data_IF_051556001800
#
_entry.id   IF_051556001800
#
_cell.length_a   1.000
_cell.length_b   1.000
_cell.length_c   1.000
_cell.angle_alpha   90.00
_cell.angle_beta   90.00
_cell.angle_gamma   90.00
#
_symmetry.space_group_name_H-M   'P 1'
#
loop_
_entity.id
_entity.type
_entity.pdbx_description
1 polymer ?
#
# COMPACT_ATOMS: atom_id res chain seq x y z
N UNK A 1 -4.17 -21.81 9.74
CA UNK A 1 -4.60 -21.85 8.65
C UNK A 1 -4.86 -20.23 8.28
N UNK A 2 -3.65 -19.51 8.21
CA UNK A 2 -3.46 -17.94 8.18
C UNK A 2 -4.48 -17.76 6.07
N UNK A 3 -5.44 -16.84 6.03
CA UNK A 3 -5.66 -16.34 5.34
C UNK A 3 -4.52 -15.35 4.50
N UNK A 4 -3.67 -16.14 3.60
CA UNK A 4 -2.30 -15.24 3.00
C UNK A 4 -3.08 -14.55 1.67
N UNK A 5 -2.81 -12.86 2.20
CA UNK A 5 -3.17 -12.05 1.27
C UNK A 5 -1.66 -10.98 1.08
N UNK A 6 -1.15 -10.23 0.14
CA UNK A 6 -0.56 -9.39 0.22
C UNK A 6 -0.54 -7.91 1.09
N UNK A 7 -1.99 -7.68 1.42
CA UNK A 7 -2.43 -7.06 2.38
C UNK A 7 -3.34 -7.49 2.87
N UNK A 8 -3.19 -7.82 4.19
CA UNK A 8 -3.98 -8.30 5.23
C UNK A 8 -4.54 -7.15 6.54
N UNK A 9 -5.73 -6.70 6.58
CA UNK A 9 -6.41 -5.94 7.50
C UNK A 9 -7.30 -6.83 8.87
N UNK A 10 -6.66 -6.71 9.43
CA UNK A 10 -6.70 -7.47 10.96
C UNK A 10 -7.82 -6.61 11.50
N UNK A 11 -8.00 -5.50 11.79
CA UNK A 11 -8.81 -4.64 12.33
C UNK A 11 -9.32 -3.05 11.57
N UNK A 12 -9.95 -2.17 12.08
CA UNK A 12 -10.30 -0.83 11.91
C UNK A 12 -8.98 -0.68 11.15
N UNK A 13 -9.51 0.19 9.82
CA UNK A 13 -8.22 1.36 9.35
C UNK A 13 -8.76 3.02 8.91
N UNK A 14 -8.61 3.88 9.93
CA UNK A 14 -9.00 5.44 9.45
C UNK A 14 -8.17 5.94 9.04
N UNK A 15 -7.96 6.21 7.85
CA UNK A 15 -7.16 7.37 7.56
C UNK A 15 -8.15 8.64 7.01
N UNK A 16 -7.37 10.14 8.04
CA UNK A 16 -7.94 11.08 7.50
C UNK A 16 -6.99 12.28 7.23
N UNK A 17 -7.19 13.27 6.79
CA UNK A 17 -5.82 14.67 6.65
C UNK A 17 -4.98 14.62 5.81
N UNK A 18 -5.31 14.20 4.71
CA UNK A 18 -4.21 13.55 3.80
C UNK A 18 -3.87 12.47 3.72
N UNK A 19 -4.23 11.85 4.12
CA UNK A 19 -3.17 10.13 4.50
C UNK A 19 -3.83 9.55 2.95
N UNK A 20 -2.37 8.96 2.68
CA UNK A 20 -2.66 8.25 1.41
C UNK A 20 -2.28 6.61 1.92
N UNK A 21 -2.90 6.27 1.22
CA UNK A 21 -2.39 4.31 1.01
C UNK A 21 -2.64 3.52 -0.41
N UNK A 22 -1.32 3.41 -1.05
CA UNK A 22 -1.17 2.76 -2.25
C UNK A 22 -0.76 1.47 -2.65
N UNK A 23 -1.17 0.72 -2.81
CA UNK A 23 -0.78 -0.83 -3.26
C UNK A 23 -1.13 -0.65 -4.70
N UNK A 24 0.15 -0.83 -5.41
CA UNK A 24 0.32 -0.69 -6.44
C UNK A 24 1.43 -1.28 -7.73
N UNK A 25 1.32 -1.53 -8.68
CA UNK A 25 2.11 -2.57 -9.31
C UNK A 25 3.09 -3.95 -9.01
N UNK A 26 1.75 -4.53 -7.92
CA UNK A 26 2.78 -5.48 -7.57
C UNK A 26 1.79 -6.91 -8.03
N UNK A 27 3.15 -7.84 -8.04
CA UNK A 27 2.82 -9.02 -8.58
C UNK A 27 2.55 -10.45 -7.29
N UNK A 28 1.72 -10.86 -7.42
CA UNK A 28 1.79 -11.26 -6.19
C UNK A 28 1.31 -13.24 -6.84
N UNK A 29 1.84 -14.02 -6.00
CA UNK A 29 1.33 -15.63 -6.32
C UNK A 29 -0.43 -15.53 -6.22
N UNK A 30 -0.01 -17.19 -6.21
CA UNK A 30 -1.95 -17.41 -6.18
C UNK A 30 -2.40 -16.99 -4.87
N UNK A 31 -2.08 -15.81 -4.22
CA UNK A 31 -2.82 -15.32 -2.91
C UNK A 31 -3.40 -14.05 -3.11
N UNK A 32 -4.59 -13.65 -2.37
CA UNK A 32 -5.20 -12.52 -2.55
C UNK A 32 -4.37 -11.39 -2.36
N UNK A 33 -4.99 -10.08 -3.05
CA UNK A 33 -4.22 -8.72 -2.87
C UNK A 33 -4.38 -8.10 -1.88
N UNK A 34 -5.81 -8.23 -1.63
CA UNK A 34 -6.57 -7.55 -0.17
C UNK A 34 -7.37 -8.84 0.26
N UNK A 35 -7.42 -8.78 1.55
CA UNK A 35 -7.92 -9.44 2.95
C UNK A 35 -8.24 -8.91 3.63
N UNK A 36 -9.98 -8.90 4.10
CA UNK A 36 -10.42 -8.36 5.01
C UNK A 36 -11.72 -9.38 5.36
N UNK A 37 -11.29 -10.38 5.81
CA UNK A 37 -12.00 -11.33 6.55
C UNK A 37 -13.06 -11.66 7.62
N UNK A 38 -13.46 -10.52 8.49
CA UNK A 38 -13.97 -10.27 9.27
C UNK A 38 -15.05 -8.90 9.53
N UNK A 39 -16.35 -9.26 9.28
CA UNK A 39 -17.61 -7.94 9.30
C UNK A 39 -17.16 -7.07 10.00
N UNK A 40 -16.33 -6.89 10.96
CA UNK A 40 -15.82 -5.93 11.86
C UNK A 40 -14.97 -5.06 11.57
N UNK A 41 -14.04 -5.48 10.62
CA UNK A 41 -12.95 -5.16 10.17
C UNK A 41 -13.58 -3.89 9.47
N UNK A 42 -12.92 -2.78 9.12
CA UNK A 42 -13.39 -2.22 8.49
C UNK A 42 -12.47 -0.76 7.94
N UNK A 43 -12.80 -0.13 6.49
CA UNK A 43 -11.93 1.29 6.29
C UNK A 43 -12.83 2.28 6.36
N UNK A 44 -12.52 3.51 6.57
CA UNK A 44 -12.97 4.91 7.01
C UNK A 44 -11.80 5.97 6.08
N UNK A 45 -12.06 6.41 5.60
CA UNK A 45 -11.31 7.53 4.54
C UNK A 45 -12.45 8.60 4.86
N UNK A 46 -11.94 9.93 5.23
CA UNK A 46 -12.62 11.22 4.77
C UNK A 46 -10.99 12.58 4.96
N UNK A 47 -12.01 13.30 4.91
CA UNK A 47 -11.07 14.74 4.39
C UNK A 47 -10.13 14.48 3.48
N UNK A 48 -9.79 16.00 3.49
CA UNK A 48 -9.38 16.61 1.56
C UNK A 48 -8.02 15.73 1.62
N UNK A 49 -7.61 15.41 0.24
CA UNK A 49 -6.37 14.73 0.11
C UNK A 49 -6.24 13.09 0.48
N UNK A 50 -7.06 12.63 1.15
CA UNK A 50 -6.99 11.19 2.07
C UNK A 50 -7.21 10.57 0.81
N UNK A 51 -6.47 9.66 0.60
CA UNK A 51 -6.55 8.65 -0.99
C UNK A 51 -6.14 7.13 -0.92
N UNK A 52 -6.89 6.08 -1.16
CA UNK A 52 -6.57 4.89 -0.82
C UNK A 52 -6.50 4.00 -2.62
N UNK A 53 -5.15 3.81 -2.62
CA UNK A 53 -5.22 3.55 -4.14
C UNK A 53 -4.83 1.98 -3.93
N UNK A 54 -5.88 0.94 -4.60
CA UNK A 54 -5.31 -0.67 -5.46
C UNK A 54 -5.18 -0.60 -6.86
N UNK A 55 -4.38 -0.72 -7.45
CA UNK A 55 -4.36 -0.17 -8.91
C UNK A 55 -3.25 -1.01 -9.41
N UNK A 56 -3.16 -1.57 -10.78
CA UNK A 56 -2.22 -2.11 -11.92
C UNK A 56 -1.38 -3.12 -10.67
N UNK A 57 -2.19 -3.87 -9.64
CA UNK A 57 -1.72 -5.34 -9.07
C UNK A 57 -2.09 -6.79 -10.03
N UNK A 58 -1.41 -7.38 -10.17
CA UNK A 58 -0.91 -8.86 -10.73
C UNK A 58 -1.28 -10.09 -9.74
N UNK A 59 -2.07 -10.63 -10.07
CA UNK A 59 -2.50 -11.69 -9.15
C UNK A 59 -1.84 -13.18 -9.86
N UNK A 60 -0.93 -13.96 -9.68
CA UNK A 60 -0.98 -14.86 -10.58
C UNK A 60 -2.00 -15.83 -10.77
N UNK A 61 -2.22 -16.86 -11.54
CA UNK A 61 -3.30 -17.77 -11.71
C UNK A 61 -3.49 -18.64 -10.66
N UNK A 62 -4.83 -18.61 -9.86
CA UNK A 62 -5.43 -19.07 -8.40
C UNK A 62 -6.54 -19.51 -8.14
N UNK A 63 -7.24 -19.94 -7.41
CA UNK A 63 -8.30 -20.42 -7.03
C UNK A 63 -8.78 -19.16 -5.97
N UNK A 64 -8.33 -18.31 -5.41
CA UNK A 64 -7.79 -17.48 -4.47
C UNK A 64 -8.53 -16.50 -5.30
N UNK A 65 -9.94 -15.28 -4.96
CA UNK A 65 -10.31 -14.18 -5.06
C UNK A 65 -9.71 -12.82 -5.13
N UNK A 66 -9.06 -11.87 -6.03
CA UNK A 66 -8.15 -11.03 -6.05
C UNK A 66 -8.54 -10.26 -4.78
N UNK A 67 -9.73 -9.67 -4.15
CA UNK A 67 -9.97 -8.96 -3.01
C UNK A 67 -10.90 -9.93 -1.82
N UNK A 68 -11.16 -10.42 -0.54
CA UNK A 68 -11.90 -11.04 0.04
C UNK A 68 -12.02 -9.88 1.30
N UNK A 69 -13.14 -9.42 0.89
CA UNK A 69 -14.06 -8.46 1.50
C UNK A 69 -15.45 -8.99 1.99
N UNK A 70 -15.77 -8.91 3.30
CA UNK A 70 -17.30 -8.91 3.94
C UNK A 70 -17.90 -7.67 3.98
N UNK A 71 -18.78 -7.67 3.50
CA UNK A 71 -19.75 -6.65 3.07
C UNK A 71 -20.31 -5.68 4.60
N UNK A 72 -20.81 -4.12 4.06
CA UNK A 72 -20.07 -3.71 3.55
C UNK A 72 -19.23 -2.92 5.15
N UNK A 73 -18.07 -2.55 5.05
CA UNK A 73 -17.50 -2.29 6.10
C UNK A 73 -16.38 -0.97 5.57
N UNK A 74 -16.36 -0.50 4.58
CA UNK A 74 -15.61 0.50 3.85
C UNK A 74 -16.60 1.77 3.93
N UNK A 75 -16.53 3.00 4.50
CA UNK A 75 -16.93 4.50 4.37
C UNK A 75 -16.10 5.74 3.94
N UNK A 76 -16.60 6.18 2.60
CA UNK A 76 -15.73 7.21 1.73
C UNK A 76 -16.42 8.15 2.05
N UNK A 77 -15.84 9.42 2.98
CA UNK A 77 -16.57 10.36 3.31
C UNK A 77 -15.70 11.54 1.97
N UNK A 78 -16.34 12.20 1.21
CA UNK A 78 -15.94 12.85 0.15
C UNK A 78 -15.51 14.60 1.15
N UNK A 79 -14.54 15.05 0.89
CA UNK A 79 -13.89 14.76 -0.41
C UNK A 79 -12.52 13.67 -0.37
N UNK A 80 -12.49 12.74 0.32
CA UNK A 80 -11.81 11.45 0.39
C UNK A 80 -11.81 10.92 -0.75
N UNK A 81 -10.75 9.84 -1.33
CA UNK A 81 -11.25 8.92 -2.13
C UNK A 81 -10.63 7.66 -1.93
N UNK A 82 -11.24 6.45 -2.62
CA UNK A 82 -11.04 4.92 -2.72
C UNK A 82 -10.87 4.78 -4.21
N UNK A 83 -10.14 4.57 -4.69
CA UNK A 83 -9.82 4.16 -5.98
C UNK A 83 -9.33 2.71 -6.35
N UNK A 84 -9.85 1.77 -7.17
CA UNK A 84 -9.75 0.64 -7.22
C UNK A 84 -9.55 0.20 -8.71
N UNK A 85 -8.21 -0.26 -9.51
CA UNK A 85 -8.72 -0.28 -11.12
C UNK A 85 -7.30 -1.20 -11.52
N UNK A 86 -7.74 -1.48 -13.04
CA UNK A 86 -6.20 -1.80 -13.86
C UNK A 86 -5.72 -3.09 -12.88
N UNK A 87 -6.24 -4.34 -12.06
CA UNK A 87 -5.94 -5.13 -11.33
C UNK A 87 -5.72 -6.96 -12.42
N UNK A 88 -5.05 -7.23 -12.55
CA UNK A 88 -5.54 -8.63 -13.28
C UNK A 88 -4.97 -10.03 -12.43
N UNK A 89 -5.86 -10.89 -12.80
CA UNK A 89 -5.81 -11.86 -12.24
C UNK A 89 -5.40 -12.96 -13.45
N UNK A 90 -3.84 -13.52 -13.36
CA UNK A 90 -3.40 -14.29 -14.61
C UNK A 90 -3.38 -12.88 -15.60
N UNK A 91 -3.52 -13.07 -16.65
CA UNK A 91 -3.90 -11.82 -17.90
C UNK A 91 -4.94 -11.41 -18.17
N UNK A 92 -5.71 -11.49 -17.15
CA UNK A 92 -7.49 -11.09 -17.53
C UNK A 92 -7.74 -10.40 -16.16
N UNK A 93 -8.25 -8.96 -16.62
CA UNK A 93 -9.09 -7.69 -16.14
C UNK A 93 -9.78 -8.17 -14.94
N UNK A 94 -9.35 -8.17 -13.59
CA UNK A 94 -10.02 -8.35 -12.00
C UNK A 94 -12.14 -7.68 -12.67
N UNK A 95 -12.76 -8.54 -12.02
CA UNK A 95 -13.78 -7.94 -12.17
C UNK A 95 -14.40 -7.25 -10.33
N UNK A 96 -15.09 -6.48 -10.11
CA UNK A 96 -14.88 -6.04 -8.89
C UNK A 96 -16.84 -5.84 -8.60
N UNK A 97 -17.87 -6.42 -9.63
CA UNK A 97 -18.98 -6.54 -9.70
C UNK A 97 -19.49 -6.84 -7.42
N UNK A 98 -19.75 -6.43 -7.23
CA UNK A 98 -20.58 -6.65 -5.73
C UNK A 98 -18.94 -6.68 -4.40
N UNK A 99 -18.13 -6.67 -5.20
CA UNK A 99 -16.79 -6.86 -4.54
C UNK A 99 -16.62 -5.51 -3.30
N UNK A 100 -16.97 -4.17 -3.86
CA UNK A 100 -17.05 -2.69 -2.81
C UNK A 100 -17.87 -2.10 -3.21
N UNK A 101 -18.35 -1.24 -2.31
CA UNK A 101 -19.42 -0.28 -2.09
C UNK A 101 -19.34 0.82 -3.10
N UNK A 102 -20.75 1.41 -3.75
CA UNK A 102 -20.49 2.49 -4.47
C UNK A 102 -19.93 3.49 -4.24
N UNK A 103 -19.40 3.95 -3.35
CA UNK A 103 -18.16 4.92 -2.71
C UNK A 103 -17.01 4.78 -3.34
N UNK A 104 -16.93 3.46 -3.74
CA UNK A 104 -15.58 3.03 -4.47
C UNK A 104 -15.02 3.19 -5.81
N UNK A 105 -14.69 4.48 -6.53
CA UNK A 105 -14.54 4.47 -7.64
C UNK A 105 -13.23 3.40 -8.35
N UNK A 106 -14.51 2.71 -9.47
CA UNK A 106 -13.54 1.66 -10.32
C UNK A 106 -13.26 1.96 -11.68
N UNK A 107 -11.96 2.07 -11.71
CA UNK A 107 -11.28 2.39 -13.46
C UNK A 107 -10.64 0.82 -14.28
N UNK A 108 -10.74 1.22 -15.61
CA UNK A 108 -10.22 0.03 -16.46
C UNK A 108 -8.69 -0.05 -16.53
N UNK A 109 -8.40 -0.82 -16.88
CA UNK A 109 -6.92 -1.30 -17.72
C UNK A 109 -6.89 -0.02 -18.83
N UNK A 110 -5.57 0.79 -19.25
CA UNK A 110 -5.98 1.78 -20.42
C UNK A 110 -6.86 2.97 -19.71
N UNK A 111 -7.00 3.23 -19.36
CA UNK A 111 -7.96 4.52 -18.78
C UNK A 111 -6.94 5.29 -17.23
N UNK A 112 -6.81 6.55 -17.44
CA UNK A 112 -6.15 6.97 -16.54
C UNK A 112 -6.90 7.30 -15.59
N UNK A 113 -6.73 7.43 -14.41
CA UNK A 113 -7.53 7.82 -13.03
C UNK A 113 -6.56 8.49 -12.62
N UNK A 114 -6.73 10.01 -12.24
CA UNK A 114 -6.06 10.81 -11.64
C UNK A 114 -5.29 10.84 -10.06
N UNK A 115 -6.50 10.59 -9.53
CA UNK A 115 -6.10 10.15 -8.16
C UNK A 115 -5.49 8.43 -7.73
N UNK A 116 -5.37 8.22 -8.96
CA UNK A 116 -4.66 6.36 -8.67
C UNK A 116 -3.32 6.81 -9.31
N UNK A 117 -2.94 7.64 -10.10
CA UNK A 117 -1.70 7.96 -10.74
C UNK A 117 -1.16 9.05 -9.57
N UNK A 118 -1.54 9.91 -8.71
CA UNK A 118 -0.75 11.02 -8.33
C UNK A 118 -1.44 11.28 -7.15
N UNK A 119 -0.35 11.68 -6.30
CA UNK A 119 -0.69 12.44 -5.29
C UNK A 119 -1.49 13.53 -5.02
N UNK A 120 -2.43 13.99 -5.28
CA UNK A 120 -3.02 15.11 -5.81
C UNK A 120 -2.40 16.16 -5.21
N UNK A 121 -2.84 17.15 -3.65
CA UNK A 121 -2.02 17.77 -2.81
C UNK A 121 -0.49 18.21 -3.75
N UNK A 122 0.38 17.09 -3.43
CA UNK A 122 1.15 17.34 -4.43
C UNK A 122 1.41 17.50 -5.68
N UNK A 123 0.17 17.67 -6.76
CA UNK A 123 0.52 17.32 -8.16
C UNK A 123 0.35 18.98 -8.23
N UNK A 124 0.96 18.76 -9.08
CA UNK A 124 0.71 20.46 -10.15
C UNK A 124 0.23 20.09 -11.16
N UNK A 125 0.14 19.32 -12.22
CA UNK A 125 -0.62 19.00 -13.45
C UNK A 125 -0.60 17.17 -13.29
N UNK A 126 -1.67 17.00 -14.40
CA UNK A 126 -1.44 15.58 -14.94
C UNK A 126 -1.93 15.23 -16.51
N UNK A 127 -0.72 14.54 -17.11
CA UNK A 127 -1.04 14.00 -18.24
C UNK A 127 -1.81 12.98 -18.23
N UNK A 128 -3.41 13.33 -18.59
CA UNK A 128 -3.81 12.21 -19.06
C UNK A 128 -3.51 11.15 -20.03
N UNK A 129 -2.38 11.30 -21.27
CA UNK A 129 -2.44 10.63 -22.22
C UNK A 129 -1.10 9.21 -21.61
N UNK A 130 -0.08 10.09 -21.16
CA UNK A 130 0.43 9.33 -20.54
C UNK A 130 0.57 8.65 -19.39
N UNK A 131 -0.67 9.01 -18.21
CA UNK A 131 -0.79 9.19 -17.26
C UNK A 131 0.29 9.18 -16.42
N UNK A 132 0.89 10.63 -16.37
CA UNK A 132 1.80 11.11 -15.74
C UNK A 132 1.67 12.51 -14.80
N UNK A 133 2.35 12.50 -13.88
CA UNK A 133 2.39 13.88 -12.48
C UNK A 133 3.19 15.09 -12.59
N UNK A 134 3.05 15.74 -13.11
CA UNK A 134 3.90 16.78 -12.81
C UNK A 134 3.63 17.63 -11.56
N UNK A 135 5.04 17.76 -10.39
CA UNK A 135 4.91 17.78 -8.88
C UNK A 135 5.01 19.16 -8.96
N UNK A 136 4.78 19.98 -7.70
CA UNK A 136 4.83 20.70 -7.28
C UNK A 136 6.40 21.16 -6.28
N UNK A 137 6.89 21.96 -6.08
CA UNK A 137 8.31 21.98 -5.56
C UNK A 137 8.07 20.76 -4.51
N UNK A 138 9.14 20.60 -3.82
CA UNK A 138 8.82 19.85 -2.53
C UNK A 138 8.40 18.51 -3.02
N UNK A 139 7.91 18.21 -3.66
CA UNK A 139 7.49 16.53 -4.31
C UNK A 139 7.84 15.90 -4.95
N UNK A 140 7.73 14.64 -4.66
CA UNK A 140 9.22 13.50 -5.01
C UNK A 140 7.95 12.32 -5.72
N UNK A 141 9.13 11.62 -6.39
CA UNK A 141 8.80 10.32 -7.59
C UNK A 141 7.77 10.79 -8.54
N UNK A 142 7.78 9.48 -9.25
CA UNK A 142 6.47 9.31 -10.19
C UNK A 142 4.71 9.93 -9.72
N UNK A 143 4.65 9.77 -8.12
CA UNK A 143 3.39 10.41 -8.19
C UNK A 143 3.50 11.21 -7.11
N UNK A 144 4.07 11.91 -6.79
CA UNK A 144 4.49 13.55 -6.68
C UNK A 144 3.73 13.05 -4.60
N UNK A 145 4.51 12.40 -4.58
CA UNK A 145 4.46 12.01 -3.03
C UNK A 145 5.66 12.72 -1.90
N UNK A 146 4.39 12.63 -0.86
CA UNK A 146 5.22 13.76 0.25
C UNK A 146 6.63 13.16 0.66
N UNK A 147 6.86 12.34 0.21
CA UNK A 147 8.61 11.79 0.96
C UNK A 147 9.31 11.50 -0.69
N UNK A 148 10.59 10.75 -0.18
CA UNK A 148 11.23 10.26 -1.07
C UNK A 148 11.05 8.72 -1.29
N UNK A 149 10.42 8.55 -2.24
CA UNK A 149 10.27 7.56 -3.00
C UNK A 149 11.77 6.94 -3.81
N UNK A 150 12.44 6.15 -3.22
CA UNK A 150 13.68 5.63 -3.97
C UNK A 150 13.52 4.83 -5.16
N UNK A 151 13.25 5.27 -5.87
CA UNK A 151 12.60 4.85 -7.05
C UNK A 151 14.09 4.38 -7.94
N UNK A 152 15.26 4.48 -7.11
CA UNK A 152 16.51 3.90 -8.01
C UNK A 152 17.70 3.08 -6.71
N UNK A 153 17.71 1.82 -7.04
CA UNK A 153 18.52 1.01 -6.23
C UNK A 153 20.07 1.22 -6.77
N UNK A 154 20.41 2.08 -5.42
CA UNK A 154 21.87 2.20 -5.20
C UNK A 154 22.79 0.77 -4.85
N UNK A 155 23.25 0.21 -5.72
CA UNK A 155 24.59 -0.69 -5.53
C UNK A 155 25.24 -0.41 -3.81
N UNK A 156 25.00 -2.06 -2.97
CA UNK A 156 25.49 -2.04 -1.48
C UNK A 156 26.87 -1.28 -1.42
N UNK A 157 27.12 -0.26 -0.84
CA UNK A 157 28.54 0.23 0.00
C UNK A 157 28.71 -0.58 0.77
N UNK A 158 29.80 -1.23 1.19
CA UNK A 158 30.01 -2.22 2.41
C UNK A 158 29.99 -1.33 3.53
N UNK A 159 29.64 -1.59 5.00
CA UNK A 159 29.80 -1.10 6.16
C UNK A 159 29.86 0.11 6.11
N UNK A 160 28.33 1.02 6.79
CA UNK A 160 28.01 1.53 7.75
C UNK A 160 27.21 1.08 8.87
N UNK A 161 27.82 1.24 10.18
CA UNK A 161 27.50 1.18 11.05
C UNK A 161 25.74 1.81 11.60
N UNK A 162 24.90 0.81 11.44
CA UNK A 162 23.30 1.44 11.72
C UNK A 162 23.06 2.12 12.75
N UNK A 163 23.76 3.48 13.03
CA UNK A 163 23.53 4.63 13.70
C UNK A 163 23.16 5.86 13.10
N UNK A 164 21.20 6.00 12.70
CA UNK A 164 20.48 7.18 11.78
C UNK A 164 19.08 6.35 11.52
N UNK A 165 18.19 7.28 11.79
CA UNK A 165 16.74 7.08 11.70
C UNK A 165 16.01 7.14 10.76
N UNK A 166 17.12 7.16 9.25
CA UNK A 166 16.49 7.15 8.05
C UNK A 166 16.87 6.36 7.02
N UNK A 167 17.97 5.09 7.34
CA UNK A 167 18.51 3.86 6.65
C UNK A 167 17.18 3.00 6.48
N UNK A 168 17.04 2.75 4.68
CA UNK A 168 16.62 1.53 4.10
C UNK A 168 17.15 0.13 4.31
N UNK A 169 15.89 -0.67 4.76
CA UNK A 169 16.90 -2.15 4.74
C UNK A 169 17.08 -2.31 3.04
N UNK A 170 17.90 -2.83 2.74
CA UNK A 170 17.93 -3.04 1.37
C UNK A 170 18.48 -4.43 0.98
N UNK A 171 18.23 -4.82 0.16
CA UNK A 171 19.11 -7.20 -0.49
C UNK A 171 19.37 -7.43 0.25
N UNK A 172 18.56 -7.64 1.79
CA UNK A 172 18.38 -8.62 2.71
C UNK A 172 17.32 -9.71 2.37
N UNK A 173 17.81 -11.37 3.28
CA UNK A 173 16.46 -12.03 3.16
C UNK A 173 15.93 -11.86 4.83
N UNK A 174 14.92 -11.80 4.90
CA UNK A 174 13.88 -11.68 6.67
C UNK A 174 13.24 -13.14 6.76
N UNK A 175 13.24 -13.67 8.19
CA UNK A 175 12.35 -14.95 7.99
C UNK A 175 11.07 -14.59 9.24
N UNK A 176 11.46 -13.09 10.26
CA UNK A 176 10.59 -13.00 10.97
C UNK A 176 11.41 -11.52 11.37
N UNK A 177 10.11 -10.77 10.88
CA UNK A 177 10.34 -8.93 11.68
C UNK A 177 9.54 -8.34 12.36
N UNK A 178 9.95 -8.28 13.76
CA UNK A 178 9.14 -7.49 14.57
C UNK A 178 9.71 -6.12 14.06
N UNK A 179 8.45 -4.84 13.88
CA UNK A 179 9.02 -3.88 13.33
C UNK A 179 9.12 -2.84 14.69
N UNK A 180 10.32 -2.02 14.76
CA UNK A 180 10.14 -1.52 15.77
C UNK A 180 8.95 -0.05 15.41
N UNK A 181 7.56 0.02 16.06
CA UNK A 181 7.06 1.02 15.83
C UNK A 181 6.96 2.06 16.27
N UNK A 182 8.23 2.65 16.58
CA UNK A 182 8.43 4.32 17.15
C UNK A 182 9.31 4.47 16.59
N UNK A 183 9.48 4.36 14.94
CA UNK A 183 9.73 4.89 14.39
C UNK A 183 8.68 5.37 13.03
N UNK A 184 8.72 6.44 13.15
CA UNK A 184 7.98 7.59 11.57
C UNK A 184 8.47 6.87 10.20
N UNK A 185 9.54 6.13 9.85
CA UNK A 185 9.93 6.19 8.92
C UNK A 185 10.43 4.46 8.57
N UNK A 186 9.62 4.00 7.73
CA UNK A 186 10.06 2.37 7.36
C UNK A 186 10.23 2.02 5.53
N UNK A 187 11.46 1.58 5.37
CA UNK A 187 11.77 1.65 3.75
C UNK A 187 12.38 0.12 3.42
N UNK A 188 12.34 -0.46 2.59
CA UNK A 188 12.69 -1.93 2.45
C UNK A 188 13.13 -1.85 0.90
N UNK A 189 13.74 -2.04 0.64
CA UNK A 189 14.64 -2.34 -0.98
C UNK A 189 15.04 -3.43 -1.62
N UNK A 190 14.45 -4.39 -2.22
CA UNK A 190 14.37 -5.51 -2.86
C UNK A 190 15.15 -6.55 -1.60
N UNK A 191 14.13 -6.48 -0.78
CA UNK A 191 13.86 -7.65 0.25
C UNK A 191 13.36 -8.51 0.30
N UNK A 192 13.67 -9.83 0.31
CA UNK A 192 13.17 -11.42 0.71
C UNK A 192 12.75 -11.43 1.84
N UNK A 193 10.97 -11.58 2.20
CA UNK A 193 10.58 -12.00 3.35
C UNK A 193 10.16 -13.71 3.03
N UNK A 194 10.41 -14.36 4.29
CA UNK A 194 10.45 -16.08 3.61
C UNK A 194 10.49 -16.92 4.87
N UNK A 195 9.11 -17.50 4.76
CA UNK A 195 9.40 -18.37 5.74
C UNK A 195 7.50 -18.78 6.42
N UNK A 196 6.61 -19.92 6.92
CA UNK A 196 5.71 -19.88 7.22
C UNK A 196 5.79 -19.02 8.87
N UNK A 197 4.92 -18.12 8.29
CA UNK A 197 4.58 -17.00 9.43
C UNK A 197 5.45 -15.70 9.53
N UNK A 198 6.26 -15.53 8.78
CA UNK A 198 7.18 -14.17 8.46
C UNK A 198 5.66 -13.44 8.17
N UNK A 199 5.41 -12.23 9.04
CA UNK A 199 4.57 -11.31 8.86
C UNK A 199 5.16 -9.91 9.43
N UNK A 200 5.26 -9.17 8.49
CA UNK A 200 5.86 -7.47 8.24
C UNK A 200 4.70 -7.08 8.63
N UNK A 201 4.56 -6.37 9.81
CA UNK A 201 3.34 -6.00 10.58
C UNK A 201 3.35 -4.72 10.93
N UNK A 202 2.44 -3.99 10.48
CA UNK A 202 2.85 -2.66 10.66
C UNK A 202 1.25 -2.15 11.38
N UNK A 203 2.06 -1.91 12.82
CA UNK A 203 0.28 -1.48 13.78
C UNK A 203 0.61 0.15 13.49
N UNK A 204 -0.18 0.55 12.96
CA UNK A 204 -0.56 2.32 12.80
C UNK A 204 -0.46 3.20 13.85
N UNK A 205 -2.05 2.12 15.29
CA UNK A 205 -1.85 2.95 16.44
C UNK A 205 -0.75 2.48 17.52
N UNK A 206 0.19 1.57 17.10
CA UNK A 206 1.25 1.92 18.13
C UNK A 206 2.43 2.93 17.82
N UNK A 207 2.22 3.29 16.72
CA UNK A 207 3.29 4.63 15.98
C UNK A 207 2.75 5.99 16.73
N UNK A 208 4.16 6.83 16.76
CA UNK A 208 3.80 7.92 16.86
C UNK A 208 2.98 9.16 16.10
N UNK A 209 1.18 8.53 16.13
CA UNK A 209 0.27 9.27 15.38
C UNK A 209 0.22 10.81 14.77
N UNK A 210 1.23 11.65 15.69
CA UNK A 210 1.48 13.06 16.00
C UNK A 210 2.33 13.29 14.59
N UNK A 211 2.96 12.11 13.81
CA UNK A 211 4.00 12.49 13.25
C UNK A 211 3.74 12.08 11.60
N UNK A 212 3.98 12.49 10.40
CA UNK A 212 3.80 11.70 9.35
C UNK A 212 4.63 9.96 9.30
N UNK A 213 4.19 9.15 9.14
CA UNK A 213 3.84 7.99 9.19
C UNK A 213 4.62 7.95 7.27
N UNK A 214 5.61 6.76 6.99
CA UNK A 214 6.05 6.81 5.77
C UNK A 214 6.76 5.25 5.88
N UNK A 215 5.90 4.57 4.93
CA UNK A 215 5.96 2.85 4.90
C UNK A 215 6.06 2.93 3.03
N UNK A 216 7.27 2.11 2.75
CA UNK A 216 7.41 2.17 1.47
C UNK A 216 8.25 0.69 1.35
N UNK A 217 7.92 -0.11 0.74
CA UNK A 217 8.28 -1.77 -0.28
C UNK A 217 8.30 -1.76 -1.53
N UNK A 218 9.77 -1.32 -1.86
CA UNK A 218 10.10 -1.39 -3.49
C UNK A 218 10.94 -2.59 -3.86
N UNK A 219 10.43 -3.08 -4.60
CA UNK A 219 11.44 -4.48 -5.02
C UNK A 219 11.29 -5.82 -4.15
N UNK A 220 10.29 -5.56 -3.33
CA UNK A 220 11.21 -6.62 -1.93
C UNK A 220 9.90 -7.56 -2.56
N UNK A 221 10.21 -8.81 -2.08
CA UNK A 221 9.27 -10.45 -2.56
C UNK A 221 8.68 -10.51 -1.59
N UNK A 222 7.69 -11.60 -1.27
CA UNK A 222 7.28 -12.46 0.15
C UNK A 222 7.02 -13.94 -0.96
N UNK A 223 7.63 -14.50 -0.05
CA UNK A 223 7.78 -16.53 -0.34
C UNK A 223 7.11 -17.37 1.09
N UNK A 224 7.27 -17.94 0.53
CA UNK A 224 6.71 -19.48 1.63
C UNK A 224 5.91 -19.22 2.68
N UNK A 225 4.93 -18.45 2.76
CA UNK A 225 3.08 -17.82 3.39
C UNK A 225 3.79 -16.66 4.18
N UNK A 226 5.04 -15.71 3.54
CA UNK A 226 4.99 -14.74 4.24
C UNK A 226 4.29 -13.71 4.09
N UNK A 227 3.63 -12.40 4.77
CA UNK A 227 2.93 -11.68 4.54
C UNK A 227 2.95 -10.70 5.02
N UNK A 228 2.47 -9.16 4.25
CA UNK A 228 2.20 -7.98 4.59
C UNK A 228 0.62 -7.49 5.75
N UNK A 229 1.12 -7.47 7.15
CA UNK A 229 0.16 -7.89 7.98
C UNK A 229 -0.08 -5.65 8.28
N UNK A 230 -1.28 -5.33 8.35
CA UNK A 230 -1.49 -3.92 8.74
C UNK A 230 -2.60 -3.86 9.91
N UNK A 231 -2.68 -3.75 10.92
CA UNK A 231 -2.96 -3.41 12.41
C UNK A 231 -3.44 -1.85 12.81
N UNK A 232 -4.89 -2.00 12.45
CA UNK A 232 -5.25 -0.10 12.86
C UNK A 232 -6.18 -0.38 14.36
N UNK A 233 -6.98 0.35 14.22
CA UNK A 233 -7.52 1.15 15.52
C UNK A 233 -8.95 1.90 15.42
N UNK A 234 -9.27 2.80 16.52
CA UNK A 234 -9.98 3.18 16.45
C UNK A 234 -9.86 4.98 16.37
N UNK A 235 -8.39 4.81 15.93
CA UNK A 235 -7.83 6.02 15.94
C UNK A 235 -7.23 6.60 14.74
N UNK A 236 -7.79 7.66 14.01
CA UNK A 236 -7.53 8.16 13.09
C UNK A 236 -5.40 8.61 12.84
N UNK A 237 -5.94 7.76 11.71
CA UNK A 237 -4.16 8.26 10.87
C UNK A 237 -4.24 9.56 10.51
N UNK A 238 -4.03 10.47 10.66
CA UNK A 238 -3.71 12.05 9.83
C UNK A 238 -2.45 11.78 8.83
N UNK A 239 -2.57 12.36 8.03
CA UNK A 239 -0.93 12.76 7.19
C UNK A 239 0.10 11.76 6.63
N UNK A 240 -0.47 10.29 6.80
CA UNK A 240 0.23 9.37 6.78
C UNK A 240 0.65 9.49 5.02
N UNK A 241 1.89 8.50 5.00
CA UNK A 241 1.81 7.93 3.69
C UNK A 241 2.56 6.45 3.58
N UNK A 242 1.35 5.57 2.59
CA UNK A 242 2.06 4.00 3.33
C UNK A 242 1.89 3.52 1.58
N UNK A 243 3.27 3.33 1.01
CA UNK A 243 3.41 3.11 -0.45
C UNK A 243 3.87 1.50 -0.54
N UNK A 244 3.37 0.60 -1.06
CA UNK A 244 3.54 -0.67 -0.99
C UNK A 244 3.44 -1.07 -3.01
N UNK A 245 5.24 -1.26 -3.34
CA UNK A 245 5.16 -1.64 -4.71
C UNK A 245 6.16 -2.80 -4.65
N UNK A 246 5.59 -3.90 -4.21
CA UNK A 246 6.57 -5.78 -4.21
C UNK A 246 6.65 -6.08 -5.45
N UNK A 247 8.03 -6.38 -5.28
CA UNK A 247 8.53 -7.27 -7.31
C UNK A 247 8.85 -8.63 -6.98
N UNK A 248 8.44 -9.29 -7.01
CA UNK A 248 8.37 -10.86 -7.15
C UNK A 248 9.68 -11.37 -8.02
#
# INVERSE_FOLDING_TARGET
>A
IFDTALVYLSNYLILQGGAQWRVEGNNVSAVSVLSMPRVQHKIQLSGSGTTVALAHNRQLEGSEAFAKLLPPNTIVAPPARFVVGCNLQGDEEVSYDGVFPEEVEVFRCGTCNDDAACYMPGTESVDRSSCSCSCKDGWHGASCLPFEVLDTVVPPVPERTVDGDTNCVVNQTLTSLTLNMWKPHHCYVDVTFSGVGAALTFSLNQMPLHLPINITLTGCTFRGGAVLQFVGGAEAVESAGVLIHVSQ
#
